data_IF_126489245859
#
_entry.id   IF_126489245859
#
_cell.length_a   1.000
_cell.length_b   1.000
_cell.length_c   1.000
_cell.angle_alpha   90.00
_cell.angle_beta   90.00
_cell.angle_gamma   90.00
#
_symmetry.space_group_name_H-M   'P 1'
#
loop_
_entity.id
_entity.type
_entity.pdbx_description
1 polymer ?
#
# COMPACT_ATOMS: atom_id res chain seq x y z
N UNK A 1 -2.47 28.24 -7.72
CA UNK A 1 -2.49 29.65 -6.46
C UNK A 1 -1.13 29.46 -6.30
N UNK A 2 -0.34 30.77 -6.19
CA UNK A 2 0.95 30.67 -5.83
C UNK A 2 1.05 30.50 -4.65
N UNK A 3 1.95 30.42 -4.14
CA UNK A 3 2.32 30.87 -2.43
C UNK A 3 1.90 32.07 -2.11
N UNK A 4 2.29 33.00 -2.27
CA UNK A 4 1.50 34.53 -2.10
C UNK A 4 -0.06 34.40 -1.16
N UNK A 5 -0.62 34.14 -2.24
CA UNK A 5 -1.93 33.50 -2.48
C UNK A 5 -2.49 32.67 -1.25
N UNK A 6 -1.65 31.31 -1.12
CA UNK A 6 -1.71 30.50 0.04
C UNK A 6 -1.52 31.11 1.33
N UNK A 7 -0.68 32.05 1.26
CA UNK A 7 -0.39 32.97 2.47
C UNK A 7 -1.75 33.63 3.31
N UNK A 8 -2.05 34.21 1.54
CA UNK A 8 -3.09 35.03 2.26
C UNK A 8 -4.57 35.03 2.59
N UNK A 9 -4.71 33.17 2.25
CA UNK A 9 -5.99 32.44 2.96
C UNK A 9 -5.97 31.83 4.45
N UNK A 10 -4.83 31.35 4.80
CA UNK A 10 -4.07 31.21 6.00
C UNK A 10 -4.06 32.05 6.71
N UNK A 11 -3.99 33.43 7.06
CA UNK A 11 -3.32 34.38 7.22
C UNK A 11 -5.26 35.09 7.53
N UNK A 12 -6.34 34.45 6.93
CA UNK A 12 -7.70 35.05 7.19
C UNK A 12 -8.18 34.18 8.38
N UNK A 13 -7.20 32.62 8.23
CA UNK A 13 -7.76 31.78 9.37
C UNK A 13 -7.85 32.61 10.69
N UNK A 14 -8.90 31.65 11.14
CA UNK A 14 -8.95 31.77 13.10
C UNK A 14 -8.03 30.57 13.14
N UNK A 15 -7.48 30.69 14.64
CA UNK A 15 -6.78 29.50 15.13
C UNK A 15 -7.46 28.35 15.10
N UNK A 16 -8.49 27.91 14.73
CA UNK A 16 -9.95 27.32 15.19
C UNK A 16 -9.76 26.04 13.93
N UNK A 17 -9.98 27.04 12.63
CA UNK A 17 -9.78 26.95 11.00
C UNK A 17 -8.63 26.13 10.90
N UNK A 18 -7.30 26.81 11.05
CA UNK A 18 -6.13 26.19 11.10
C UNK A 18 -5.21 25.04 11.54
N UNK A 19 -6.16 24.98 12.97
CA UNK A 19 -6.14 23.66 13.87
C UNK A 19 -7.15 22.49 13.05
N UNK A 20 -8.43 22.52 12.98
CA UNK A 20 -9.19 21.42 11.62
C UNK A 20 -8.53 21.12 10.62
N UNK A 21 -7.97 22.00 9.87
CA UNK A 21 -7.05 21.77 8.81
C UNK A 21 -6.10 21.12 8.88
N UNK A 22 -5.45 20.82 10.10
CA UNK A 22 -4.19 20.00 10.38
C UNK A 22 -4.72 18.35 10.78
N UNK A 23 -6.17 18.12 10.86
CA UNK A 23 -6.74 16.97 11.21
C UNK A 23 -7.44 16.41 10.00
N UNK A 24 -8.06 15.32 9.75
CA UNK A 24 -8.80 14.88 8.95
C UNK A 24 -10.50 15.11 9.21
N UNK A 25 -11.31 15.40 8.17
CA UNK A 25 -12.26 15.58 8.49
C UNK A 25 -13.31 14.22 8.32
N UNK A 26 -12.57 13.18 7.73
CA UNK A 26 -13.26 11.88 7.93
C UNK A 26 -12.22 11.21 8.03
N UNK A 27 -12.57 9.88 7.76
CA UNK A 27 -11.48 8.90 7.55
C UNK A 27 -10.61 9.01 6.25
N UNK A 28 -11.63 9.45 5.38
CA UNK A 28 -10.74 9.62 4.12
C UNK A 28 -10.30 11.07 3.10
N UNK A 29 -10.76 12.06 3.86
CA UNK A 29 -11.06 13.46 3.38
C UNK A 29 -10.13 14.84 4.42
N UNK A 30 -9.66 15.74 4.03
CA UNK A 30 -8.97 16.62 4.84
C UNK A 30 -10.29 17.46 4.99
N UNK A 31 -10.25 18.52 5.87
CA UNK A 31 -11.04 19.38 6.42
C UNK A 31 -10.43 20.35 5.14
N UNK A 32 -11.80 21.37 4.86
CA UNK A 32 -12.39 22.37 4.40
C UNK A 32 -12.26 23.32 5.16
N UNK A 33 -12.19 24.97 4.58
CA UNK A 33 -12.68 26.18 4.91
C UNK A 33 -13.85 26.68 4.25
N UNK A 34 -14.93 26.49 4.49
CA UNK A 34 -15.81 27.04 3.39
C UNK A 34 -15.76 28.52 3.05
N UNK A 35 -15.93 29.11 3.97
CA UNK A 35 -16.27 30.63 4.07
C UNK A 35 -14.69 31.57 3.61
N UNK A 36 -13.28 30.50 3.05
CA UNK A 36 -12.59 30.86 2.50
C UNK A 36 -12.19 30.28 1.18
N UNK A 37 -13.60 29.45 0.42
CA UNK A 37 -13.43 28.76 -0.49
C UNK A 37 -12.50 27.32 -0.71
N UNK A 38 -11.58 27.35 0.65
CA UNK A 38 -11.26 26.37 0.99
C UNK A 38 -12.24 24.82 0.30
N UNK A 39 -12.07 23.70 -0.32
CA UNK A 39 -12.43 22.21 -0.49
C UNK A 39 -12.02 21.49 0.08
N UNK A 40 -12.46 20.54 0.47
CA UNK A 40 -11.30 19.20 1.27
C UNK A 40 -11.34 18.12 -0.21
N UNK A 41 -10.42 17.81 -0.19
CA UNK A 41 -9.61 16.56 -0.49
C UNK A 41 -9.87 15.31 -0.22
N UNK A 42 -10.12 14.28 -1.10
CA UNK A 42 -9.83 12.89 -0.87
C UNK A 42 -9.14 11.80 -0.95
N UNK A 43 -8.20 11.53 -0.12
CA UNK A 43 -7.38 10.71 0.06
C UNK A 43 -7.74 9.16 0.32
N UNK A 44 -6.87 7.91 -0.22
CA UNK A 44 -7.59 7.23 -0.04
C UNK A 44 -6.36 5.73 -0.48
N UNK A 45 -6.33 4.73 -0.28
CA UNK A 45 -5.66 3.81 -0.61
C UNK A 45 -5.43 3.12 -2.03
N UNK A 46 -4.83 2.53 -2.21
CA UNK A 46 -3.71 1.79 -1.80
C UNK A 46 -2.11 1.54 -2.83
N UNK A 47 -1.18 0.52 -2.42
CA UNK A 47 -0.23 1.07 -3.08
C UNK A 47 0.45 0.09 -4.44
N UNK A 48 -1.31 -0.74 -4.46
CA UNK A 48 -1.14 -1.20 -5.82
C UNK A 48 -2.39 -1.72 -6.37
N UNK A 49 -3.31 -0.61 -6.07
CA UNK A 49 -4.88 -0.51 -6.42
C UNK A 49 -5.78 0.29 -5.40
N UNK A 50 -6.46 1.18 -6.23
CA UNK A 50 -7.41 1.94 -5.97
C UNK A 50 -8.42 1.31 -4.91
N UNK A 51 -8.50 1.42 -3.37
CA UNK A 51 -9.45 0.99 -2.00
C UNK A 51 -10.33 2.61 -2.17
N UNK A 52 -10.75 2.85 -2.56
CA UNK A 52 -12.15 4.03 -2.63
C UNK A 52 -13.41 3.50 -1.52
N UNK A 53 -13.47 4.34 -0.10
CA UNK A 53 -14.79 3.75 0.18
C UNK A 53 -15.85 4.09 -0.31
N UNK A 54 -16.89 3.73 -0.87
CA UNK A 54 -18.28 4.23 -0.92
C UNK A 54 -19.41 3.85 0.33
N UNK A 55 -20.70 4.70 0.49
CA UNK A 55 -21.66 4.13 1.09
C UNK A 55 -22.63 3.85 0.16
N UNK A 56 -22.89 2.58 0.04
CA UNK A 56 -23.89 1.83 -0.50
C UNK A 56 -25.64 1.53 -0.05
N UNK A 57 -26.04 2.22 0.98
CA UNK A 57 -27.26 1.99 1.76
C UNK A 57 -26.83 2.30 3.06
N UNK A 58 -27.70 2.04 4.20
CA UNK A 58 -27.73 2.22 5.21
C UNK A 58 -28.16 0.72 6.34
N UNK A 59 -27.73 0.19 7.01
CA UNK A 59 -28.01 -0.74 7.92
C UNK A 59 -29.58 -0.70 8.60
N UNK A 60 -30.42 -1.42 8.15
CA UNK A 60 -31.65 -1.14 9.65
C UNK A 60 -31.77 -1.10 10.88
N UNK A 61 -30.78 -1.91 11.06
CA UNK A 61 -30.59 -2.39 12.16
C UNK A 61 -29.75 -1.75 13.39
N UNK A 62 -28.76 -1.14 12.96
CA UNK A 62 -27.47 -0.21 13.49
C UNK A 62 -27.87 0.94 12.84
N UNK A 63 -28.88 1.48 11.64
CA UNK A 63 -28.54 3.20 11.72
C UNK A 63 -27.44 3.50 10.62
N UNK A 64 -26.68 2.50 10.77
CA UNK A 64 -25.42 2.89 10.30
C UNK A 64 -24.83 3.00 8.70
N UNK A 65 -24.04 3.96 8.22
CA UNK A 65 -24.22 3.57 6.61
C UNK A 65 -23.20 2.13 6.40
N UNK A 66 -23.73 1.44 5.30
CA UNK A 66 -23.02 0.07 4.55
C UNK A 66 -21.61 0.92 4.12
N UNK A 67 -21.04 0.72 4.32
CA UNK A 67 -19.62 0.85 3.50
C UNK A 67 -19.15 0.01 2.61
N UNK A 68 -18.69 0.60 1.34
CA UNK A 68 -17.80 -1.00 0.51
C UNK A 68 -17.03 -0.25 -0.09
N UNK A 69 -16.33 -0.69 -0.88
CA UNK A 69 -14.88 -0.33 -2.28
C UNK A 69 -15.80 -0.11 -3.08
N UNK A 70 -15.33 1.01 -4.10
CA UNK A 70 -15.67 0.94 -5.33
C UNK A 70 -14.73 0.17 -6.05
N UNK A 71 -15.03 -0.68 -6.95
CA UNK A 71 -14.50 -1.65 -7.76
C UNK A 71 -13.38 -1.19 -8.25
N UNK A 72 -11.80 -1.34 -8.60
CA UNK A 72 -10.65 -1.14 -9.27
C UNK A 72 -9.67 -2.17 -9.54
N UNK A 73 -9.07 -1.98 -10.48
CA UNK A 73 -7.83 -2.56 -10.80
C UNK A 73 -7.03 -2.85 -10.03
N UNK A 74 -7.03 -4.25 -9.49
CA UNK A 74 -5.59 -4.55 -8.71
C UNK A 74 -4.25 -5.18 -9.04
N UNK A 75 -3.43 -4.89 -9.52
CA UNK A 75 -1.87 -4.89 -10.01
C UNK A 75 -1.29 -5.74 -8.99
N UNK A 76 -0.02 -6.56 -9.61
CA UNK A 76 0.49 -7.21 -8.25
C UNK A 76 0.96 -6.40 -7.70
N UNK A 77 1.02 -7.15 -6.74
CA UNK A 77 1.53 -6.57 -5.42
C UNK A 77 3.21 -6.24 -5.51
N UNK A 78 3.27 -5.14 -4.25
CA UNK A 78 4.53 -4.43 -4.47
C UNK A 78 5.47 -5.74 -4.50
N UNK A 79 6.11 -6.68 -3.43
CA UNK A 79 6.82 -7.89 -3.85
C UNK A 79 6.92 -8.32 -5.30
N UNK A 80 5.81 -8.90 -6.07
CA UNK A 80 5.83 -9.05 -7.22
C UNK A 80 6.39 -8.32 -8.32
N UNK A 81 5.61 -6.88 -8.35
CA UNK A 81 5.93 -5.75 -9.61
C UNK A 81 7.48 -5.40 -9.14
N UNK A 82 8.18 -5.22 -8.32
CA UNK A 82 9.58 -5.12 -8.08
C UNK A 82 10.32 -6.05 -8.59
N UNK A 83 9.95 -7.47 -9.06
CA UNK A 83 10.97 -8.57 -9.17
C UNK A 83 10.88 -8.43 -10.59
N UNK A 84 10.54 -7.46 -11.43
CA UNK A 84 10.57 -7.22 -13.06
C UNK A 84 11.39 -6.43 -13.14
N UNK A 85 12.63 -5.46 -11.85
CA UNK A 85 13.18 -4.69 -12.09
C UNK A 85 13.15 -3.45 -13.13
N UNK A 86 12.04 -3.06 -13.66
CA UNK A 86 11.75 -2.25 -14.81
C UNK A 86 11.03 -1.45 -14.40
N UNK A 87 11.71 0.21 -14.59
CA UNK A 87 10.92 1.55 -14.24
C UNK A 87 10.19 1.66 -14.92
N UNK A 88 10.06 0.92 -16.16
CA UNK A 88 8.99 1.93 -16.89
C UNK A 88 7.83 1.20 -16.81
N UNK A 89 8.01 -0.37 -16.46
CA UNK A 89 6.84 -0.96 -15.42
C UNK A 89 6.29 -0.66 -14.74
N UNK A 90 6.57 -0.50 -13.46
CA UNK A 90 6.65 0.76 -12.80
C UNK A 90 5.49 2.26 -12.78
N UNK A 91 6.26 2.54 -13.80
CA UNK A 91 6.04 3.72 -14.69
C UNK A 91 4.43 4.10 -15.33
N UNK A 92 4.46 2.53 -15.71
CA UNK A 92 3.01 2.62 -16.69
C UNK A 92 1.81 2.25 -15.16
N UNK A 93 2.25 1.49 -14.69
CA UNK A 93 1.85 0.69 -13.56
C UNK A 93 0.90 2.18 -12.74
N UNK A 94 1.82 3.24 -12.43
CA UNK A 94 1.97 4.65 -11.65
C UNK A 94 0.67 5.46 -12.52
N UNK A 95 0.92 5.08 -13.69
CA UNK A 95 -0.33 5.94 -14.80
C UNK A 95 -0.98 5.70 -14.73
N UNK A 96 -1.41 4.27 -14.25
CA UNK A 96 -2.91 3.72 -14.63
C UNK A 96 -3.80 3.77 -13.25
N UNK A 97 -2.51 3.53 -11.59
CA UNK A 97 -3.33 3.71 -10.58
C UNK A 97 -3.61 5.33 -10.69
N UNK A 98 -2.88 6.31 -11.35
CA UNK A 98 -3.56 7.76 -11.36
C UNK A 98 -4.67 8.20 -11.98
N UNK A 99 -4.74 7.27 -13.07
CA UNK A 99 -5.88 7.70 -14.09
C UNK A 99 -7.61 6.72 -13.12
N UNK A 100 -7.08 6.02 -12.46
CA UNK A 100 -8.26 5.17 -11.37
C UNK A 100 -8.52 6.22 -10.61
N UNK A 101 -7.45 6.79 -9.90
CA UNK A 101 -8.25 7.87 -8.73
C UNK A 101 -8.53 8.83 -9.57
N UNK A 102 -8.13 9.65 -10.55
CA UNK A 102 -8.76 10.89 -11.24
C UNK A 102 -9.63 10.63 -11.40
N UNK A 103 -10.23 9.64 -11.98
CA UNK A 103 -11.73 9.17 -12.76
C UNK A 103 -12.69 8.60 -11.45
N UNK A 104 -12.04 8.51 -9.67
CA UNK A 104 -12.94 8.27 -8.75
C UNK A 104 -12.65 9.77 -7.78
N UNK A 105 -12.44 10.96 -8.50
CA UNK A 105 -12.19 12.33 -7.48
C UNK A 105 -10.93 11.81 -6.27
N UNK A 106 -9.81 10.93 -6.57
CA UNK A 106 -8.92 10.77 -5.25
C UNK A 106 -7.86 11.65 -5.57
N UNK A 107 -7.23 12.58 -4.44
CA UNK A 107 -6.20 13.60 -4.91
C UNK A 107 -5.17 13.09 -4.24
N UNK A 108 -4.60 12.41 -3.39
CA UNK A 108 -3.56 11.65 -3.19
C UNK A 108 -4.15 9.93 -2.74
N UNK A 109 -3.10 9.42 -3.62
CA UNK A 109 -3.61 7.49 -3.76
C UNK A 109 -2.30 7.39 -2.22
N UNK A 110 -2.45 6.93 -1.57
CA UNK A 110 -1.39 6.27 -0.15
C UNK A 110 -0.71 5.08 -0.47
N UNK A 111 0.16 5.47 -1.54
CA UNK A 111 1.41 4.79 -2.13
C UNK A 111 2.42 5.43 -2.47
N UNK A 112 3.87 4.54 -3.26
CA UNK A 112 3.48 3.48 -2.45
C UNK A 112 4.38 3.16 -2.01
N UNK A 113 4.43 1.47 -0.87
CA UNK A 113 4.98 1.65 0.33
C UNK A 113 5.71 0.70 0.34
N UNK A 114 7.23 1.35 0.97
CA UNK A 114 8.98 1.19 0.12
C UNK A 114 9.78 0.99 1.90
N UNK A 115 9.10 0.92 2.72
CA UNK A 115 9.59 -0.27 3.81
C UNK A 115 10.55 -1.23 3.38
N UNK A 116 11.74 -1.27 4.14
CA UNK A 116 12.66 -2.47 3.49
C UNK A 116 11.94 -3.33 4.47
N UNK A 117 12.23 -4.65 3.98
CA UNK A 117 12.10 -5.88 3.72
C UNK A 117 12.88 -6.54 4.89
N UNK A 118 13.15 -5.94 5.76
CA UNK A 118 14.48 -6.73 7.00
C UNK A 118 14.10 -7.74 7.41
N UNK A 119 12.78 -8.25 7.85
CA UNK A 119 12.62 -9.72 8.49
C UNK A 119 11.48 -10.47 6.97
N UNK A 120 12.09 -11.78 6.96
CA UNK A 120 10.88 -12.33 5.90
C UNK A 120 9.91 -12.97 6.75
N UNK A 121 9.21 -12.42 7.70
CA UNK A 121 8.23 -12.65 8.71
C UNK A 121 7.19 -11.57 8.55
N UNK A 122 7.80 -10.30 8.46
CA UNK A 122 7.29 -9.07 8.43
C UNK A 122 5.73 -9.31 7.48
N UNK A 123 4.33 -8.88 7.96
CA UNK A 123 3.30 -9.17 7.76
C UNK A 123 3.17 -8.78 6.66
N UNK A 124 3.55 -7.55 6.11
CA UNK A 124 3.73 -6.65 4.88
C UNK A 124 4.47 -6.69 3.91
N UNK A 125 5.22 -7.47 4.08
CA UNK A 125 6.31 -7.77 2.93
C UNK A 125 5.57 -8.03 1.49
N UNK A 126 4.40 -8.10 1.67
CA UNK A 126 4.03 -8.55 -0.36
C UNK A 126 3.42 -7.13 -0.95
N UNK A 127 2.94 -5.94 0.04
CA UNK A 127 3.46 -4.67 -0.35
C UNK A 127 4.70 -3.63 -0.57
N UNK A 128 4.92 -4.59 -0.15
CA UNK A 128 6.78 -3.60 -0.01
C UNK A 128 7.87 -4.24 -1.54
N UNK A 129 8.27 -3.34 -1.92
CA UNK A 129 9.61 -3.90 -2.74
C UNK A 129 10.36 -4.68 -2.35
N UNK A 130 11.18 -4.03 -2.06
CA UNK A 130 12.68 -4.98 -1.75
C UNK A 130 13.09 -4.73 -0.56
N UNK A 131 14.23 -5.72 0.11
CA UNK A 131 15.18 -5.60 0.80
C UNK A 131 16.43 -4.23 0.62
N UNK A 132 16.74 -4.42 -0.36
CA UNK A 132 17.50 -3.50 -0.80
C UNK A 132 16.85 -1.86 -1.27
N UNK A 133 17.76 -1.11 -0.78
CA UNK A 133 17.59 0.54 -0.70
C UNK A 133 17.48 1.26 -2.10
N UNK A 134 17.91 0.41 -2.85
CA UNK A 134 18.61 1.08 -3.80
C UNK A 134 17.32 0.40 -5.03
N UNK A 135 16.91 -0.81 -4.97
CA UNK A 135 15.78 -1.11 -5.78
C UNK A 135 14.57 -0.70 -5.58
N UNK A 136 14.16 -0.74 -4.08
CA UNK A 136 13.31 -0.05 -3.37
C UNK A 136 13.16 1.48 -3.68
N UNK A 137 13.99 2.42 -3.80
CA UNK A 137 13.47 3.83 -4.48
C UNK A 137 13.69 3.86 -5.46
N UNK A 138 14.33 3.28 -7.04
CA UNK A 138 14.25 3.10 -8.22
C UNK A 138 12.66 2.81 -8.58
N UNK A 139 12.18 1.87 -8.28
CA UNK A 139 11.16 1.27 -7.90
C UNK A 139 9.89 2.39 -7.66
N UNK A 140 10.07 2.82 -6.37
CA UNK A 140 9.23 4.00 -6.04
C UNK A 140 9.05 5.04 -6.57
N UNK A 141 10.42 5.79 -7.33
CA UNK A 141 10.63 6.68 -8.11
C UNK A 141 9.60 6.62 -9.02
N UNK A 142 10.05 5.73 -10.12
CA UNK A 142 9.21 5.14 -10.89
C UNK A 142 7.85 5.27 -10.91
N UNK A 143 6.98 4.48 -9.93
CA UNK A 143 5.72 4.35 -9.35
C UNK A 143 5.22 5.79 -9.18
N UNK A 144 5.72 7.06 -8.30
CA UNK A 144 5.57 8.04 -8.07
C UNK A 144 5.54 9.04 -9.06
N UNK A 145 6.32 8.84 -10.22
CA UNK A 145 6.24 9.94 -11.31
C UNK A 145 5.26 9.40 -12.14
N UNK A 146 4.86 7.71 -12.49
CA UNK A 146 3.63 7.59 -12.98
C UNK A 146 2.44 7.79 -12.59
N UNK A 147 2.31 7.86 -11.11
CA UNK A 147 0.74 8.57 -10.61
C UNK A 147 0.79 10.33 -10.41
N UNK A 148 1.90 10.99 -10.41
CA UNK A 148 1.60 11.78 -10.40
C UNK A 148 1.71 12.85 -11.95
N UNK A 149 2.04 12.29 -12.99
CA UNK A 149 1.86 12.11 -14.69
C UNK A 149 0.34 12.33 -14.60
N UNK A 150 -0.52 11.76 -14.09
CA UNK A 150 -2.31 11.85 -14.24
C UNK A 150 -2.94 12.82 -13.10
N UNK A 151 -2.12 13.91 -12.47
CA UNK A 151 -2.86 15.08 -11.77
C UNK A 151 -2.92 14.28 -10.21
N UNK A 152 -2.64 13.25 -9.77
CA UNK A 152 -2.72 13.02 -8.16
C UNK A 152 -1.54 12.93 -7.75
N UNK A 153 -1.32 12.61 -6.43
CA UNK A 153 -0.32 12.91 -5.60
C UNK A 153 -0.25 11.63 -4.91
N UNK A 154 0.88 11.05 -4.74
CA UNK A 154 1.64 9.76 -3.84
C UNK A 154 1.15 10.07 -2.31
N UNK A 155 1.29 9.47 -1.67
CA UNK A 155 1.97 9.41 -0.10
C UNK A 155 2.99 7.83 -0.10
N UNK A 156 4.39 8.41 0.04
CA UNK A 156 5.58 7.20 -0.05
C UNK A 156 5.59 7.09 1.51
N UNK A 157 5.21 5.35 1.64
CA UNK A 157 5.16 5.26 3.23
C UNK A 157 5.84 4.04 3.75
N UNK A 158 6.11 4.03 4.92
CA UNK A 158 5.55 4.51 5.78
C UNK A 158 6.97 5.16 6.65
N UNK A 159 7.17 6.26 6.41
CA UNK A 159 8.47 7.17 7.19
C UNK A 159 8.62 7.24 8.17
N UNK A 160 9.51 6.44 8.96
CA UNK A 160 10.75 5.21 8.28
C UNK A 160 10.84 3.82 9.83
N UNK A 161 11.66 2.86 9.01
CA UNK A 161 11.62 2.38 10.00
C UNK A 161 10.72 0.99 10.36
N UNK A 162 9.31 0.99 9.48
CA UNK A 162 7.95 0.03 10.14
C UNK A 162 8.20 -1.21 9.10
N UNK A 163 8.96 -1.96 9.83
CA UNK A 163 9.40 -3.19 9.07
C UNK A 163 9.45 -4.49 9.92
N UNK A 164 8.20 -4.01 10.95
CA UNK A 164 6.91 -5.50 11.72
C UNK A 164 5.94 -5.02 12.35
N UNK A 165 4.97 -5.71 11.73
CA UNK A 165 3.41 -5.67 12.32
C UNK A 165 3.46 -5.83 13.84
N UNK A 166 4.26 -6.68 14.49
CA UNK A 166 4.33 -7.02 16.28
C UNK A 166 4.23 -5.54 16.67
N UNK A 167 3.44 -5.21 17.59
CA UNK A 167 3.38 -4.07 18.47
C UNK A 167 3.87 -2.37 17.40
N UNK A 168 3.54 -2.61 16.39
CA UNK A 168 4.10 -1.42 15.40
C UNK A 168 3.72 0.12 15.75
N UNK A 169 2.63 0.12 16.97
CA UNK A 169 1.88 1.53 17.03
C UNK A 169 2.50 1.69 18.60
N UNK A 170 3.83 0.85 19.30
CA UNK A 170 4.23 0.76 20.32
C UNK A 170 5.72 0.33 20.47
N UNK A 171 6.39 -0.14 20.08
CA UNK A 171 7.70 -0.58 19.48
C UNK A 171 8.24 0.90 19.10
N UNK A 172 9.71 0.32 19.21
CA UNK A 172 10.18 1.59 19.13
C UNK A 172 11.82 0.86 18.01
N UNK A 173 11.85 0.97 16.85
CA UNK A 173 13.09 0.93 16.08
C UNK A 173 14.29 1.07 16.32
N UNK A 174 15.11 0.74 17.33
CA UNK A 174 16.43 1.12 17.73
C UNK A 174 17.72 0.95 16.46
N UNK A 175 17.85 1.92 15.91
CA UNK A 175 18.97 1.87 14.51
C UNK A 175 19.88 3.11 14.58
N UNK A 176 21.00 2.61 14.61
CA UNK A 176 22.39 3.67 14.36
C UNK A 176 22.15 4.23 13.18
N UNK A 177 22.74 5.46 12.92
CA UNK A 177 22.75 6.50 12.39
C UNK A 177 23.08 5.96 10.66
N UNK A 178 24.05 4.96 10.45
CA UNK A 178 24.53 4.57 9.41
C UNK A 178 23.52 3.09 8.35
N UNK A 179 23.00 2.39 9.92
CA UNK A 179 22.01 1.82 9.18
C UNK A 179 20.99 2.66 8.69
N UNK A 180 20.48 3.80 9.91
CA UNK A 180 19.10 4.34 9.09
C UNK A 180 19.48 5.04 7.99
N UNK A 181 20.52 5.51 7.70
CA UNK A 181 20.71 6.42 6.23
C UNK A 181 20.79 5.63 5.01
N UNK A 182 21.86 4.43 5.19
CA UNK A 182 22.22 3.64 4.17
C UNK A 182 21.58 2.60 4.09
N UNK A 183 20.19 2.06 4.81
CA UNK A 183 19.54 1.05 4.74
C UNK A 183 17.80 1.82 4.57
N UNK A 184 17.58 1.86 5.80
CA UNK A 184 15.81 2.34 6.00
C UNK A 184 15.44 3.77 4.99
N UNK A 185 16.48 4.71 5.21
CA UNK A 185 16.13 6.08 4.72
C UNK A 185 16.55 6.05 3.04
N UNK A 186 17.27 5.46 2.53
CA UNK A 186 18.11 5.63 1.51
C UNK A 186 16.61 5.71 0.34
N UNK A 187 15.80 4.48 0.40
CA UNK A 187 14.78 4.14 -0.64
C UNK A 187 13.61 5.65 -0.88
N UNK A 188 13.24 6.40 0.49
CA UNK A 188 12.99 6.97 0.66
C UNK A 188 13.68 8.43 -0.14
N UNK A 189 15.03 8.81 0.32
CA UNK A 189 15.68 9.73 -0.36
C UNK A 189 15.94 9.86 -2.00
N UNK A 190 15.64 8.44 -2.28
CA UNK A 190 15.65 8.54 -3.82
C UNK A 190 14.00 9.20 -4.37
N UNK A 191 13.33 8.28 -4.06
CA UNK A 191 11.88 9.03 -4.02
C UNK A 191 11.93 10.32 -3.79
N UNK A 192 12.06 10.98 -2.90
CA UNK A 192 12.22 12.68 -3.19
C UNK A 192 12.93 13.37 -3.94
N UNK A 193 14.14 13.04 -3.77
CA UNK A 193 15.41 13.87 -4.99
C UNK A 193 14.72 13.44 -6.48
N UNK A 194 14.10 12.48 -6.54
CA UNK A 194 13.66 11.85 -8.17
C UNK A 194 12.35 12.33 -8.75
N UNK A 195 11.49 12.35 -7.39
CA UNK A 195 10.16 11.91 -8.03
C UNK A 195 9.22 13.67 -7.03
N UNK A 196 9.64 13.91 -5.95
CA UNK A 196 9.03 14.91 -5.12
C UNK A 196 7.45 14.25 -4.87
N UNK A 197 7.57 13.32 -4.02
CA UNK A 197 5.66 12.62 -3.64
C UNK A 197 5.17 14.19 -3.05
N UNK A 198 4.00 13.95 -3.36
CA UNK A 198 2.99 15.51 -2.68
C UNK A 198 2.93 15.08 -0.66
N UNK A 199 3.15 13.69 -0.62
CA UNK A 199 2.81 13.55 0.48
C UNK A 199 3.71 12.39 1.00
N UNK A 200 4.12 12.35 2.37
CA UNK A 200 5.00 11.34 2.77
C UNK A 200 4.21 11.02 4.22
N UNK A 201 4.13 9.69 4.66
CA UNK A 201 3.03 8.79 5.78
C UNK A 201 4.57 8.36 6.11
N UNK A 202 4.17 9.26 7.54
CA UNK A 202 5.16 9.17 8.44
C UNK A 202 4.36 7.41 9.12
N UNK A 203 5.41 6.91 9.86
CA UNK A 203 5.38 5.46 10.22
C UNK A 203 4.39 5.38 12.08
N UNK A 204 4.08 4.71 12.16
CA UNK A 204 3.30 4.15 13.37
C UNK A 204 4.50 4.18 14.82
N UNK A 205 5.42 3.40 14.90
CA UNK A 205 6.73 3.08 15.41
C UNK A 205 7.22 4.64 15.99
N UNK A 206 8.22 4.18 16.92
CA UNK A 206 9.08 4.81 17.34
C UNK A 206 10.92 5.08 16.94
N UNK A 207 11.22 5.41 16.27
CA UNK A 207 12.78 5.17 16.01
C UNK A 207 13.12 5.84 17.22
N UNK A 208 14.52 5.38 17.50
CA UNK A 208 15.43 5.55 19.09
C UNK A 208 14.35 6.27 19.87
N UNK A 209 13.56 5.84 20.49
CA UNK A 209 12.73 6.57 21.48
C UNK A 209 11.95 7.71 21.36
N UNK A 210 11.73 8.17 19.71
CA UNK A 210 10.64 8.91 19.24
C UNK A 210 9.85 8.85 18.37
N UNK A 211 8.14 9.04 18.69
CA UNK A 211 7.29 8.35 17.35
C UNK A 211 7.92 9.51 16.33
N UNK A 212 7.99 8.38 15.04
CA UNK A 212 8.28 8.90 13.40
C UNK A 212 7.20 10.14 13.11
N UNK A 213 6.45 10.00 13.93
CA UNK A 213 5.26 11.58 13.64
C UNK A 213 5.44 12.82 14.16
N UNK A 214 6.72 12.63 15.47
CA UNK A 214 6.71 13.68 16.29
C UNK A 214 8.25 13.71 16.15
N UNK A 215 9.22 13.19 15.20
CA UNK A 215 10.63 13.31 14.91
C UNK A 215 10.87 14.58 14.47
N UNK A 216 11.41 15.22 15.30
CA UNK A 216 11.70 16.44 14.47
C UNK A 216 12.95 16.34 12.98
N UNK A 217 13.99 15.68 14.11
CA UNK A 217 15.20 14.87 13.36
C UNK A 217 15.17 14.46 11.53
N UNK A 218 14.20 13.11 11.96
CA UNK A 218 13.19 12.91 11.15
C UNK A 218 12.79 13.57 9.56
N UNK A 219 11.62 14.19 10.45
CA UNK A 219 10.44 14.71 9.48
C UNK A 219 10.97 16.01 9.00
N UNK A 220 11.89 17.09 9.60
CA UNK A 220 12.28 18.38 9.25
C UNK A 220 13.89 18.56 9.01
N UNK A 221 14.44 17.99 9.77
CA UNK A 221 15.93 18.08 9.64
C UNK A 221 16.63 17.34 8.38
N UNK A 222 15.93 16.12 8.13
CA UNK A 222 17.16 14.78 7.25
C UNK A 222 15.93 15.24 5.72
N UNK A 223 14.40 15.26 5.94
CA UNK A 223 13.11 15.20 5.03
C UNK A 223 13.41 16.41 4.70
N UNK A 224 13.59 16.84 4.97
CA UNK A 224 13.18 18.86 4.55
C UNK A 224 14.31 19.75 3.90
N UNK A 225 15.11 19.43 5.21
CA UNK A 225 16.30 20.32 4.75
C UNK A 225 17.24 20.00 4.00
N UNK A 226 17.57 18.54 4.73
CA UNK A 226 18.68 17.47 3.66
C UNK A 226 18.68 17.57 2.47
N UNK A 227 17.04 16.98 2.05
CA UNK A 227 16.47 16.39 0.97
C UNK A 227 15.68 17.31 0.32
N UNK A 228 15.42 18.65 0.65
CA UNK A 228 14.60 19.37 -0.10
C UNK A 228 12.95 19.30 -0.35
N UNK A 229 12.35 17.84 0.52
CA UNK A 229 11.15 17.55 0.22
C UNK A 229 10.15 19.05 0.46
N UNK A 230 9.06 18.82 -0.77
CA UNK A 230 8.41 20.34 -0.85
C UNK A 230 6.82 19.95 -0.63
N UNK A 231 6.60 18.92 -0.56
CA UNK A 231 5.38 18.02 0.06
C UNK A 231 5.02 18.31 1.67
N UNK A 232 3.79 17.41 1.88
CA UNK A 232 3.55 17.65 3.47
C UNK A 232 3.57 16.26 4.01
N UNK A 233 4.29 16.02 5.46
CA UNK A 233 4.10 14.85 6.18
C UNK A 233 2.45 14.50 6.40
N UNK A 234 2.00 12.91 6.58
CA UNK A 234 0.60 12.95 6.75
C UNK A 234 0.86 11.77 8.15
N UNK A 235 0.24 11.43 9.00
CA UNK A 235 0.21 10.55 10.10
C UNK A 235 -0.13 9.02 9.35
N UNK A 236 0.37 8.34 9.59
CA UNK A 236 -0.48 6.80 9.56
C UNK A 236 -2.05 7.44 10.38
N UNK A 237 -2.90 6.44 10.40
CA UNK A 237 -3.83 6.20 10.84
C UNK A 237 -3.91 5.89 12.50
N UNK A 238 -4.22 7.05 13.02
CA UNK A 238 -3.85 7.28 14.75
C UNK A 238 -2.64 7.14 15.47
N UNK A 239 -1.61 7.27 14.37
CA UNK A 239 -0.23 7.49 14.79
C UNK A 239 0.70 8.79 15.58
N UNK A 240 -0.24 9.57 15.77
CA UNK A 240 -0.18 11.15 16.32
C UNK A 240 -0.60 10.59 18.06
N UNK A 241 0.75 10.78 18.66
CA UNK A 241 0.28 11.47 20.56
C UNK A 241 0.02 12.41 20.87
N UNK A 242 0.52 13.49 20.59
CA UNK A 242 0.63 14.49 20.85
C UNK A 242 0.65 15.63 19.78
N UNK A 243 -0.43 16.00 18.98
CA UNK A 243 -0.87 16.80 17.82
C UNK A 243 0.35 17.86 17.83
N UNK A 244 0.28 18.48 19.12
CA UNK A 244 1.51 20.23 19.13
C UNK A 244 2.70 20.00 18.80
N UNK A 245 3.38 18.33 19.55
CA UNK A 245 4.74 18.05 19.11
C UNK A 245 5.02 17.67 17.65
N UNK A 246 3.75 16.84 17.01
CA UNK A 246 3.43 16.62 15.62
C UNK A 246 4.14 17.51 14.79
N UNK A 247 3.22 18.46 14.71
CA UNK A 247 2.97 20.15 13.79
C UNK A 247 4.57 21.01 13.89
N UNK A 248 5.07 20.91 15.31
CA UNK A 248 5.98 21.09 15.45
C UNK A 248 7.31 20.18 14.81
N UNK A 249 7.43 18.99 14.70
CA UNK A 249 7.77 18.63 13.66
C UNK A 249 7.56 18.00 12.59
N UNK A 250 7.00 18.49 12.25
CA UNK A 250 6.42 18.53 10.95
C UNK A 250 5.88 18.08 10.02
N UNK A 251 5.14 16.93 11.46
CA UNK A 251 3.73 16.32 10.54
C UNK A 251 2.64 17.27 10.50
N UNK A 252 2.20 18.04 9.16
CA UNK A 252 0.92 18.71 9.31
C UNK A 252 0.04 18.20 9.19
N UNK A 253 -0.23 17.02 8.45
CA UNK A 253 -2.06 16.32 8.70
C UNK A 253 -2.01 15.02 9.27
N UNK A 254 -2.93 15.06 10.64
CA UNK A 254 -3.08 14.16 11.37
C UNK A 254 -4.45 13.28 10.36
N UNK A 255 -4.19 12.10 10.50
CA UNK A 255 -5.31 11.13 9.70
C UNK A 255 -5.52 9.70 11.06
N UNK A 256 -7.00 9.23 11.30
CA UNK A 256 -8.31 10.18 10.47
C UNK A 256 -8.87 11.59 10.93
N UNK A 257 -9.99 11.20 11.47
CA UNK A 257 -10.28 12.85 11.75
C UNK A 257 -9.55 12.97 13.34
N UNK A 258 -9.40 14.21 14.06
CA UNK A 258 -9.21 13.99 15.71
C UNK A 258 -9.76 15.04 15.95
N UNK A 259 -10.81 15.96 15.83
CA UNK A 259 -11.45 16.94 16.36
C UNK A 259 -11.81 17.03 17.90
N UNK A 260 -11.85 16.12 18.38
CA UNK A 260 -11.25 15.91 20.10
C UNK A 260 -10.37 16.77 20.64
N UNK A 261 -9.40 16.83 19.49
CA UNK A 261 -8.05 17.27 20.00
C UNK A 261 -7.77 18.57 19.30
N UNK A 262 -8.87 19.10 18.25
CA UNK A 262 -8.29 20.69 17.81
C UNK A 262 -8.36 21.95 18.91
N UNK A 263 -8.84 21.65 19.99
CA UNK A 263 -8.98 22.57 21.00
C UNK A 263 -7.67 22.36 21.83
N UNK A 264 -6.53 21.24 22.07
CA UNK A 264 -5.57 20.86 22.50
C UNK A 264 -4.06 21.71 21.75
N UNK A 265 -4.84 21.68 20.69
CA UNK A 265 -3.52 22.65 19.59
C UNK A 265 -3.83 23.82 19.71
N UNK A 266 -5.15 24.12 19.47
CA UNK A 266 -5.83 25.69 20.16
C UNK A 266 -4.84 26.32 21.15
N UNK A 267 -4.80 25.48 22.13
CA UNK A 267 -4.66 25.78 23.59
C UNK A 267 -2.77 25.83 23.50
N UNK A 268 -2.21 24.84 22.31
CA UNK A 268 -0.57 24.82 22.54
C UNK A 268 0.12 25.89 22.16
N UNK A 269 -1.09 27.08 21.15
CA UNK A 269 -0.50 28.61 20.13
C UNK A 269 -0.57 29.28 21.49
N UNK A 270 -1.57 29.26 22.14
CA UNK A 270 -1.85 30.18 23.14
C UNK A 270 -1.01 30.29 23.90
N UNK A 271 -0.54 29.00 24.75
CA UNK A 271 0.63 28.87 26.19
C UNK A 271 1.33 29.07 25.54
N UNK A 272 1.83 29.25 23.62
CA UNK A 272 3.30 29.46 23.43
C UNK A 272 4.40 28.01 23.80
N UNK A 273 3.52 26.69 23.62
CA UNK A 273 3.86 25.01 23.64
C UNK A 273 4.32 25.23 22.07
N UNK A 274 3.12 25.56 20.97
CA UNK A 274 3.20 25.85 19.46
C UNK A 274 3.46 26.91 19.23
N UNK A 275 4.87 27.23 18.59
CA UNK A 275 4.56 28.27 17.66
C UNK A 275 3.63 28.67 16.07
N UNK A 276 2.95 29.45 16.52
CA UNK A 276 1.31 29.74 15.27
C UNK A 276 2.31 29.48 13.52
N UNK A 277 3.52 29.97 13.69
CA UNK A 277 4.16 29.97 12.44
C UNK A 277 4.44 28.94 11.78
N UNK A 278 4.37 27.65 12.88
CA UNK A 278 4.85 26.01 12.80
C UNK A 278 3.23 25.78 11.90
N UNK A 279 2.28 26.61 12.62
CA UNK A 279 0.66 25.89 12.53
C UNK A 279 0.54 26.41 10.96
N UNK A 280 0.95 27.68 10.70
CA UNK A 280 0.49 28.20 9.37
C UNK A 280 1.38 27.67 8.35
N UNK A 281 2.74 27.18 8.39
CA UNK A 281 3.16 26.02 7.55
C UNK A 281 2.71 25.11 7.23
N UNK A 282 2.22 24.57 8.06
CA UNK A 282 1.44 23.08 8.07
C UNK A 282 0.14 23.34 7.33
N UNK A 283 -0.43 24.70 7.30
CA UNK A 283 -1.85 24.51 6.68
C UNK A 283 -1.34 25.08 5.19
N UNK A 284 -0.21 26.20 5.11
CA UNK A 284 0.08 26.44 3.82
C UNK A 284 0.99 25.26 3.04
N UNK A 285 1.00 24.35 3.50
CA UNK A 285 2.01 22.93 2.84
C UNK A 285 0.46 22.05 2.22
N UNK A 286 -0.88 21.84 3.05
CA UNK A 286 -1.82 21.17 3.02
C UNK A 286 -2.79 22.34 1.84
N UNK A 287 -2.48 23.07 1.83
CA UNK A 287 -3.35 24.06 0.92
C UNK A 287 -2.23 24.21 -0.78
N UNK A 288 -1.60 24.19 -0.60
CA UNK A 288 -0.58 23.97 -1.48
C UNK A 288 -0.96 22.55 -2.22
N UNK A 289 -0.88 21.58 -1.78
CA UNK A 289 -1.38 20.11 -2.16
C UNK A 289 -2.70 20.05 -2.59
N UNK A 290 -4.07 21.15 -1.86
CA UNK A 290 -4.97 21.16 -2.19
C UNK A 290 -5.42 21.74 -3.83
N UNK A 291 -4.98 22.88 -3.38
CA UNK A 291 -4.82 23.60 -4.71
C UNK A 291 -4.37 22.97 -6.03
N UNK A 292 -2.73 22.48 -6.04
CA UNK A 292 -2.04 21.68 -6.97
C UNK A 292 -3.17 20.65 -7.53
N UNK A 293 -3.90 19.68 -7.00
CA UNK A 293 -5.06 18.82 -7.19
C UNK A 293 -6.26 19.72 -8.09
N UNK A 294 -7.08 20.68 -7.26
CA UNK A 294 -8.23 21.18 -7.63
C UNK A 294 -7.81 21.95 -8.87
N UNK A 295 -6.79 22.52 -9.17
CA UNK A 295 -6.44 23.53 -10.43
C UNK A 295 -5.73 22.57 -11.64
N UNK A 296 -5.08 21.54 -11.25
CA UNK A 296 -4.81 20.44 -11.92
C UNK A 296 -5.45 19.17 -12.59
N UNK A 297 -6.80 19.08 -11.71
CA UNK A 297 -7.31 18.28 -12.05
C UNK A 297 -7.71 17.74 -13.25
N UNK A 298 -7.43 16.02 -13.22
CA UNK A 298 -7.85 15.70 -14.79
C UNK A 298 -9.54 15.18 -14.27
N UNK A 299 -9.63 15.00 -16.19
CA UNK A 299 -10.82 14.50 -16.04
C UNK A 299 -10.62 13.28 -16.77
N UNK A 300 -10.76 12.10 -16.53
CA UNK A 300 -10.29 10.89 -16.81
C UNK A 300 -11.61 9.76 -16.34
N UNK A 301 -11.66 8.57 -17.44
CA UNK A 301 -12.41 7.40 -17.23
C UNK A 301 -10.90 6.10 -17.18
N UNK A 302 -11.72 5.18 -16.34
CA UNK A 302 -11.20 3.89 -16.45
C UNK A 302 -11.26 3.07 -17.30
N UNK A 303 -9.92 2.72 -17.88
CA UNK A 303 -9.54 2.32 -19.21
C UNK A 303 -9.57 0.74 -18.55
N UNK A 304 -10.62 -0.32 -17.91
CA UNK A 304 -10.55 -1.42 -17.35
C UNK A 304 -9.65 -2.43 -18.47
N UNK A 305 -9.77 -2.38 -19.77
CA UNK A 305 -9.08 -3.75 -20.65
C UNK A 305 -8.23 -3.22 -20.88
N UNK A 306 -7.20 -1.97 -21.44
CA UNK A 306 -5.92 -1.57 -21.00
C UNK A 306 -5.42 -1.31 -19.84
N UNK A 307 -6.15 -1.31 -18.64
CA UNK A 307 -5.15 -1.77 -17.74
C UNK A 307 -5.28 -2.97 -16.58
N UNK A 308 -6.13 -3.90 -17.36
CA UNK A 308 -5.76 -5.33 -17.20
C UNK A 308 -5.26 -6.09 -17.98
N UNK A 309 -4.89 -5.50 -19.27
CA UNK A 309 -3.92 -6.11 -19.92
C UNK A 309 -2.46 -5.76 -19.23
N UNK A 310 -2.76 -4.16 -18.94
CA UNK A 310 -0.79 -4.00 -17.81
C UNK A 310 -0.73 -4.76 -16.49
N UNK A 311 -2.05 -4.93 -15.70
CA UNK A 311 -1.71 -5.63 -15.14
C UNK A 311 -1.03 -7.08 -14.95
N UNK A 312 -1.75 -8.07 -16.35
CA UNK A 312 -1.14 -9.12 -16.91
C UNK A 312 0.17 -9.15 -17.51
N UNK A 313 0.66 -7.64 -17.80
CA UNK A 313 1.87 -7.49 -18.32
C UNK A 313 3.19 -7.80 -17.43
N UNK A 314 2.34 -6.93 -16.64
CA UNK A 314 3.07 -6.83 -15.02
C UNK A 314 3.50 -8.09 -14.35
N UNK A 315 2.43 -9.03 -14.26
CA UNK A 315 2.88 -10.16 -13.71
C UNK A 315 3.57 -10.87 -14.30
N UNK A 316 3.38 -11.25 -15.87
CA UNK A 316 4.67 -12.08 -16.46
C UNK A 316 5.49 -11.50 -16.52
N UNK A 317 6.15 -10.38 -16.43
CA UNK A 317 7.63 -9.63 -16.47
C UNK A 317 7.38 -9.36 -15.20
N UNK A 318 7.01 -10.26 -13.86
CA UNK A 318 7.40 -9.93 -12.94
C UNK A 318 7.47 -11.54 -11.97
N UNK A 319 7.47 -12.93 -12.94
CA UNK A 319 7.84 -14.14 -12.13
C UNK A 319 8.64 -14.13 -12.44
N UNK A 320 9.26 -15.03 -11.01
CA UNK A 320 10.63 -15.48 -10.73
C UNK A 320 10.78 -17.01 -10.96
N UNK A 321 11.09 -17.49 -11.87
CA UNK A 321 11.39 -19.00 -12.29
C UNK A 321 12.69 -19.66 -11.54
N UNK A 322 12.18 -19.86 -10.43
CA UNK A 322 13.23 -20.53 -9.16
C UNK A 322 14.46 -21.53 -9.72
N UNK A 323 13.30 -22.45 -10.18
CA UNK A 323 13.82 -23.56 -11.01
C UNK A 323 13.88 -24.38 -12.03
N UNK A 324 14.49 -24.58 -13.07
CA UNK A 324 13.61 -25.46 -14.37
C UNK A 324 14.34 -26.62 -14.61
N UNK A 325 14.45 -27.96 -14.94
CA UNK A 325 15.16 -28.92 -14.73
C UNK A 325 14.80 -29.46 -16.27
N UNK A 326 14.22 -28.46 -17.21
CA UNK A 326 14.15 -29.46 -18.71
C UNK A 326 12.19 -28.99 -18.79
N UNK A 327 11.68 -28.71 -17.74
CA UNK A 327 10.30 -28.82 -17.33
C UNK A 327 9.21 -28.19 -18.03
N UNK A 328 10.00 -26.84 -17.98
CA UNK A 328 9.38 -25.67 -18.63
C UNK A 328 9.79 -24.97 -19.70
N UNK A 329 9.72 -24.22 -20.87
CA UNK A 329 7.59 -24.42 -20.85
C UNK A 329 7.47 -26.06 -20.70
N UNK A 330 6.05 -26.02 -20.71
CA UNK A 330 5.31 -27.31 -20.41
C UNK A 330 4.29 -27.41 -22.13
N UNK A 331 4.38 -28.94 -22.94
CA UNK A 331 3.76 -29.48 -23.60
C UNK A 331 2.03 -28.71 -23.69
N UNK A 332 1.60 -27.90 -24.87
CA UNK A 332 0.47 -28.03 -24.86
C UNK A 332 -0.33 -29.38 -25.07
N UNK A 333 -0.02 -30.33 -25.51
CA UNK A 333 -0.67 -31.71 -26.05
C UNK A 333 -0.62 -32.60 -24.97
N UNK A 334 0.21 -32.31 -23.75
CA UNK A 334 0.10 -33.25 -23.13
C UNK A 334 -0.88 -33.45 -21.82
N UNK A 335 -1.41 -34.72 -21.38
CA UNK A 335 -2.48 -34.39 -20.39
C UNK A 335 -2.09 -33.93 -19.15
N UNK A 336 -2.75 -32.52 -18.38
CA UNK A 336 -2.58 -31.94 -17.74
C UNK A 336 -3.32 -31.78 -16.44
N UNK A 337 -2.48 -32.11 -15.08
CA UNK A 337 -3.58 -31.99 -14.24
C UNK A 337 -3.27 -30.73 -13.21
N UNK A 338 -4.03 -29.55 -12.99
CA UNK A 338 -3.92 -28.95 -11.75
C UNK A 338 -4.39 -29.67 -10.45
N UNK A 339 -3.45 -29.01 -9.58
CA UNK A 339 -3.94 -29.54 -8.12
C UNK A 339 -3.36 -28.45 -7.49
N UNK A 340 -4.45 -28.32 -6.03
CA UNK A 340 -4.59 -27.07 -5.30
C UNK A 340 -5.82 -26.40 -5.66
N UNK A 341 -6.31 -25.63 -4.74
CA UNK A 341 -7.37 -24.31 -4.70
C UNK A 341 -6.91 -23.48 -4.92
N UNK A 342 -5.47 -22.99 -5.28
CA UNK A 342 -5.44 -21.57 -5.67
C UNK A 342 -5.56 -21.54 -7.02
N UNK A 343 -5.17 -22.81 -8.12
CA UNK A 343 -5.78 -23.10 -9.48
C UNK A 343 -7.05 -22.17 -9.67
N UNK A 344 -8.37 -22.41 -8.49
CA UNK A 344 -9.88 -22.22 -8.88
C UNK A 344 -9.59 -20.66 -8.35
N UNK A 345 -9.60 -20.40 -6.97
CA UNK A 345 -9.37 -19.29 -6.48
C UNK A 345 -8.00 -18.54 -6.12
N UNK A 346 -7.80 -18.44 -7.01
CA UNK A 346 -6.47 -17.57 -6.81
C UNK A 346 -5.93 -16.31 -6.04
N UNK A 347 -4.48 -16.80 -5.44
CA UNK A 347 -4.17 -15.71 -4.42
C UNK A 347 -3.14 -14.58 -4.92
N UNK A 348 -4.54 -13.63 -5.44
CA UNK A 348 -3.48 -12.21 -6.12
C UNK A 348 -3.01 -11.21 -5.26
N UNK A 349 -3.42 -10.88 -4.26
CA UNK A 349 -3.03 -9.92 -3.17
C UNK A 349 -2.96 -9.98 -1.84
N UNK A 350 -2.43 -9.38 -0.71
CA UNK A 350 -2.71 -9.61 0.68
C UNK A 350 -3.75 -8.80 1.42
N UNK A 351 -3.66 -8.46 2.51
CA UNK A 351 -4.72 -8.10 3.55
C UNK A 351 -4.56 -6.85 3.87
N UNK A 352 -5.40 -6.82 4.77
CA UNK A 352 -5.32 -5.20 5.22
C UNK A 352 -5.58 -4.43 4.76
N UNK A 353 -5.20 -2.42 4.66
CA UNK A 353 -5.48 -1.68 3.47
C UNK A 353 -4.88 -1.70 2.76
N UNK A 354 -4.51 -2.44 1.97
CA UNK A 354 -3.90 -3.02 0.66
C UNK A 354 -4.95 -3.60 -0.22
N UNK A 355 -6.10 -3.98 0.50
CA UNK A 355 -6.94 -4.99 -0.37
C UNK A 355 -8.04 -4.31 -1.31
N UNK A 356 -7.83 -4.86 -2.68
CA UNK A 356 -8.70 -3.76 -3.22
C UNK A 356 -9.69 -4.52 -4.33
N UNK A 357 -10.80 -4.44 -4.25
CA UNK A 357 -12.18 -4.98 -4.60
C UNK A 357 -11.66 -5.21 -6.38
N UNK A 358 -10.99 -6.33 -6.87
CA UNK A 358 -10.85 -6.01 -8.22
C UNK A 358 -11.83 -6.39 -9.04
N UNK A 359 -12.32 -5.77 -10.16
CA UNK A 359 -13.43 -5.62 -11.05
C UNK A 359 -13.40 -7.35 -11.57
N UNK A 360 -12.61 -7.86 -12.02
CA UNK A 360 -12.14 -8.93 -12.30
C UNK A 360 -11.15 -9.72 -11.94
N UNK A 361 -10.90 -11.36 -11.82
CA UNK A 361 -9.93 -12.31 -11.60
C UNK A 361 -10.30 -13.27 -12.35
N UNK A 362 -9.33 -13.73 -12.74
CA UNK A 362 -9.46 -14.83 -13.59
C UNK A 362 -8.42 -16.12 -12.72
N UNK A 363 -9.08 -17.31 -12.74
CA UNK A 363 -8.15 -18.03 -12.06
C UNK A 363 -7.22 -19.21 -13.49
N UNK A 364 -6.62 -19.87 -12.67
CA UNK A 364 -6.07 -20.83 -13.75
C UNK A 364 -7.12 -21.83 -14.48
N UNK A 365 -8.28 -22.24 -13.87
CA UNK A 365 -9.43 -22.99 -14.53
C UNK A 365 -9.89 -22.08 -15.46
N UNK A 366 -10.48 -20.90 -15.09
CA UNK A 366 -11.04 -19.89 -16.08
C UNK A 366 -10.52 -19.79 -17.70
N UNK A 367 -8.96 -20.03 -17.52
CA UNK A 367 -8.12 -19.68 -18.28
C UNK A 367 -8.05 -20.92 -19.45
N UNK A 368 -7.66 -21.71 -18.53
CA UNK A 368 -7.61 -23.72 -19.32
C UNK A 368 -8.66 -24.25 -19.61
N UNK A 369 -9.92 -23.77 -18.70
CA UNK A 369 -11.41 -24.39 -19.15
C UNK A 369 -10.72 -26.36 -19.19
N UNK A 370 -11.55 -26.75 -20.06
CA UNK A 370 -11.85 -28.15 -20.25
C UNK A 370 -10.01 -28.81 -20.77
N UNK A 371 -9.26 -28.38 -21.03
CA UNK A 371 -8.28 -28.39 -21.87
C UNK A 371 -6.77 -29.43 -20.14
N UNK A 372 -7.53 -29.39 -19.40
CA UNK A 372 -6.49 -29.81 -17.75
C UNK A 372 -7.74 -30.52 -17.55
N UNK A 373 -7.34 -31.31 -16.86
CA UNK A 373 -8.42 -32.10 -15.56
C UNK A 373 -7.37 -31.14 -13.82
N UNK A 374 -8.81 -30.88 -13.04
CA UNK A 374 -8.53 -30.32 -11.54
C UNK A 374 -8.93 -31.51 -11.02
N UNK A 375 -8.11 -31.29 -9.37
CA UNK A 375 -8.23 -31.80 -7.86
C UNK A 375 -7.81 -30.79 -7.37
N UNK A 376 -8.55 -30.23 -5.89
CA UNK A 376 -8.38 -29.83 -4.78
C UNK A 376 -6.95 -29.96 -4.21
N UNK A 377 -6.80 -31.09 -4.07
CA UNK A 377 -5.12 -31.49 -2.77
C UNK A 377 -5.43 -31.26 -1.75
N UNK A 378 -5.95 -29.98 -1.37
CA UNK A 378 -5.66 -29.59 0.27
C UNK A 378 -7.05 -28.54 0.13
N UNK A 379 -7.63 -28.43 1.48
CA UNK A 379 -8.57 -27.40 1.63
C UNK A 379 -8.23 -26.65 3.41
N UNK A 380 -7.10 -25.40 3.50
CA UNK A 380 -7.24 -24.28 4.63
C UNK A 380 -8.43 -24.24 5.78
N UNK A 381 -9.11 -24.41 4.39
CA UNK A 381 -10.90 -23.75 6.08
C UNK A 381 -11.17 -25.46 6.33
N UNK A 382 -11.18 -26.36 5.91
CA UNK A 382 -10.95 -27.80 5.72
C UNK A 382 -10.28 -28.51 6.26
N UNK A 383 -9.34 -28.76 7.41
CA UNK A 383 -8.25 -28.94 7.74
C UNK A 383 -8.67 -30.97 7.37
N UNK A 384 -9.58 -31.38 8.07
CA UNK A 384 -10.03 -33.05 8.45
C UNK A 384 -10.28 -33.08 6.42
N UNK A 385 -10.48 -32.44 5.57
CA UNK A 385 -10.64 -33.31 4.33
C UNK A 385 -9.11 -33.45 3.98
N UNK A 386 -8.46 -32.97 4.19
CA UNK A 386 -6.88 -33.01 3.67
C UNK A 386 -6.38 -34.46 3.10
N UNK A 387 -6.50 -35.20 4.38
CA UNK A 387 -6.10 -36.70 3.94
C UNK A 387 -6.82 -37.57 2.82
N UNK A 388 -8.24 -37.34 2.96
CA UNK A 388 -8.98 -37.78 1.66
C UNK A 388 -8.60 -36.88 0.15
N UNK A 389 -8.47 -35.32 0.57
CA UNK A 389 -8.05 -34.86 -0.79
C UNK A 389 -6.76 -35.08 -1.61
N UNK A 390 -5.90 -35.75 -0.37
CA UNK A 390 -4.83 -35.93 -1.21
C UNK A 390 -5.00 -37.84 -1.63
N UNK A 391 -5.71 -38.26 -0.53
CA UNK A 391 -5.43 -40.14 -1.51
C UNK A 391 -6.53 -38.97 -2.72
N UNK A 392 -7.10 -38.50 -3.07
CA UNK A 392 -7.90 -38.62 -4.43
C UNK A 392 -6.69 -38.38 -5.31
N UNK A 393 -6.15 -36.91 -4.84
CA UNK A 393 -5.08 -37.05 -5.95
C UNK A 393 -3.92 -38.28 -6.26
N UNK A 394 -3.31 -38.81 -5.20
CA UNK A 394 -2.56 -40.01 -5.42
C UNK A 394 -3.15 -40.68 -6.02
N UNK A 395 -4.26 -41.09 -6.17
CA UNK A 395 -5.10 -41.99 -6.74
C UNK A 395 -4.98 -41.96 -8.30
N UNK A 396 -4.94 -40.91 -9.24
CA UNK A 396 -5.14 -40.79 -10.49
C UNK A 396 -3.84 -39.80 -10.79
N UNK A 397 -3.45 -39.35 -10.02
CA UNK A 397 -1.69 -38.18 -10.48
C UNK A 397 -1.05 -39.17 -11.51
N UNK A 398 -0.75 -40.68 -11.50
CA UNK A 398 0.48 -40.96 -12.11
C UNK A 398 -0.40 -41.58 -13.90
N UNK A 399 -1.66 -41.04 -14.14
CA UNK A 399 -2.30 -40.98 -15.20
C UNK A 399 -1.69 -39.90 -16.32
N UNK A 400 -1.15 -39.53 -15.73
CA UNK A 400 -1.16 -37.60 -16.08
C UNK A 400 0.41 -37.21 -16.33
N UNK A 401 0.84 -37.11 -17.71
CA UNK A 401 1.91 -36.61 -18.22
C UNK A 401 2.51 -35.46 -18.16
N UNK A 402 1.60 -34.37 -17.18
CA UNK A 402 2.42 -33.30 -16.34
C UNK A 402 1.30 -32.81 -15.34
N UNK A 403 1.79 -32.33 -14.31
CA UNK A 403 1.03 -31.76 -13.09
C UNK A 403 1.35 -30.31 -12.53
N UNK A 404 0.98 -29.79 -12.51
CA UNK A 404 0.43 -28.15 -11.74
C UNK A 404 0.04 -28.51 -10.15
N UNK A 405 1.03 -28.27 -9.41
CA UNK A 405 0.65 -27.87 -7.75
C UNK A 405 0.81 -26.55 -7.64
N UNK A 406 -0.47 -25.34 -7.53
CA UNK A 406 -0.35 -24.68 -7.17
C UNK A 406 -0.40 -24.57 -5.49
N UNK A 407 0.29 -24.05 -4.85
CA UNK A 407 0.47 -23.97 -3.61
C UNK A 407 0.69 -22.44 -3.13
N UNK A 408 0.74 -21.95 -1.62
CA UNK A 408 1.20 -21.21 -1.51
C UNK A 408 0.74 -20.47 0.16
N UNK A 409 0.64 -19.19 0.43
CA UNK A 409 0.34 -19.04 2.12
C UNK A 409 -1.23 -18.17 1.82
N UNK A 410 -2.50 -18.80 2.72
CA UNK A 410 -3.47 -18.18 2.81
C UNK A 410 -3.44 -17.02 3.20
N UNK A 411 -4.73 -16.58 3.28
CA UNK A 411 -5.08 -14.93 3.69
C UNK A 411 -4.84 -14.84 5.52
N UNK A 412 -4.97 -15.92 6.12
CA UNK A 412 -4.90 -15.79 7.72
C UNK A 412 -3.27 -15.72 7.90
N UNK A 413 -2.21 -16.18 7.23
CA UNK A 413 -1.16 -16.02 7.44
C UNK A 413 -0.30 -15.13 6.60
N UNK A 414 -0.64 -14.09 6.15
CA UNK A 414 0.25 -12.75 5.48
C UNK A 414 -1.24 -11.45 5.40
N UNK A 415 -1.11 -10.68 6.20
CA UNK A 415 -1.94 -9.55 6.53
C UNK A 415 -1.30 -8.49 7.16
N UNK A 416 -1.54 -6.63 6.51
CA UNK A 416 -1.63 -6.00 8.00
C UNK A 416 -1.82 -6.10 9.39
N UNK A 417 -1.09 -6.18 10.45
CA UNK A 417 -1.53 -6.23 11.89
C UNK A 417 -1.06 -7.18 12.72
N UNK A 418 -0.27 -8.15 11.78
CA UNK A 418 0.32 -9.32 12.40
C UNK A 418 1.69 -9.65 11.43
N UNK A 419 2.30 -10.53 11.88
CA UNK A 419 3.93 -11.01 11.74
C UNK A 419 3.73 -12.27 11.34
N UNK A 420 4.23 -12.95 10.54
CA UNK A 420 4.34 -14.44 10.54
C UNK A 420 4.86 -14.59 11.78
N UNK A 421 4.89 -16.16 12.06
CA UNK A 421 5.36 -17.12 12.97
C UNK A 421 6.85 -17.86 12.36
N UNK A 422 6.97 -18.45 10.85
CA UNK A 422 7.18 -19.09 10.24
C UNK A 422 7.68 -18.81 8.81
N UNK A 423 8.73 -19.14 7.86
CA UNK A 423 8.54 -19.40 6.71
C UNK A 423 8.12 -20.50 6.16
N UNK A 424 7.87 -21.66 6.49
CA UNK A 424 6.85 -22.68 6.00
C UNK A 424 5.77 -22.32 5.60
N UNK A 425 5.55 -23.09 3.97
CA UNK A 425 4.25 -23.12 4.14
C UNK A 425 3.40 -24.18 4.61
N UNK A 426 1.98 -24.02 4.81
CA UNK A 426 1.11 -24.96 6.05
C UNK A 426 1.68 -26.26 5.23
N UNK A 427 1.78 -26.84 6.18
CA UNK A 427 2.30 -28.78 6.57
C UNK A 427 1.28 -29.54 5.43
N UNK A 428 -0.07 -29.61 5.22
CA UNK A 428 -0.62 -30.45 4.71
C UNK A 428 0.23 -29.53 2.95
N UNK A 429 0.05 -28.73 2.46
CA UNK A 429 0.74 -28.18 1.20
C UNK A 429 1.75 -29.19 1.06
N UNK A 430 2.65 -29.04 1.88
CA UNK A 430 3.96 -29.70 2.23
C UNK A 430 4.14 -31.35 1.77
N UNK A 431 3.15 -31.74 2.49
CA UNK A 431 2.54 -33.08 2.51
C UNK A 431 2.28 -33.33 0.99
N UNK A 432 1.51 -32.54 0.30
CA UNK A 432 0.85 -32.78 -1.14
C UNK A 432 1.73 -32.90 -2.18
N UNK A 433 2.60 -31.57 -2.04
CA UNK A 433 4.01 -31.43 -2.87
C UNK A 433 4.87 -32.59 -2.80
N UNK A 434 5.42 -33.00 -1.48
CA UNK A 434 5.77 -34.27 -1.51
C UNK A 434 5.53 -35.76 -2.06
N UNK A 435 4.24 -35.98 -1.71
CA UNK A 435 3.81 -36.95 -1.74
C UNK A 435 3.53 -36.82 -3.80
N UNK A 436 2.89 -35.89 -4.34
CA UNK A 436 2.98 -35.94 -5.77
C UNK A 436 4.29 -36.07 -6.26
N UNK A 437 5.35 -35.56 -5.96
CA UNK A 437 6.44 -35.69 -6.02
C UNK A 437 7.28 -36.61 -6.60
N UNK A 438 7.08 -37.73 -5.41
CA UNK A 438 6.90 -38.96 -5.31
C UNK A 438 6.86 -39.98 -6.38
N UNK A 439 5.53 -39.89 -6.96
CA UNK A 439 5.01 -40.38 -7.91
C UNK A 439 4.92 -39.79 -9.56
N UNK A 440 5.48 -39.00 -9.41
CA UNK A 440 5.95 -38.07 -10.64
C UNK A 440 7.21 -37.44 -11.09
N UNK A 441 8.34 -38.37 -11.11
CA UNK A 441 9.50 -38.24 -10.48
C UNK A 441 10.37 -36.99 -11.76
N UNK A 442 9.99 -36.95 -12.84
CA UNK A 442 10.37 -36.38 -14.09
C UNK A 442 9.09 -35.69 -14.50
#
# INVERSE_FOLDING_TARGET
MNQDQIKAIVAQMTLEEKAALCSGDTDWTTSGVPRLGVPPIWVSDGPYGLRKETTVGIDEASGQPIKETVPAICFPAGVTSAASFDTGLMTAEGQALGRNCAANDVAVLLGPALNIKRSPLCGRNFEYFSEDPYLAGQIAAAYIQGVQSMGVGTSAKHFAANSQEHRRMTSSSEVDERTLREIYLTGFEIAVKEAQPWTIMASYNKINGTYASQNKKLLSDILVDEWGFQGFVVSDWGAVHDRSAAVAAGCALTMPEDKANDTKLVDAVNTGRLDEAALDLACEKILGITYRYVENRMLAEMDLESDSALARKIAVESMVLLKNDGMLPMSRSARTLLVGPFAKNPRYQGGGSSKTKSLRVHSALDILGDSVDYLPGFSDSDPTANDRLLADVLAQVADYEQVVVFAGLPESMESEGYDRQHLDLPAHQNRLIAAVAERQPQ
#
